data_IF_342322197778
#
_entry.id   IF_342322197778
#
_cell.length_a   1.000
_cell.length_b   1.000
_cell.length_c   1.000
_cell.angle_alpha   90.00
_cell.angle_beta   90.00
_cell.angle_gamma   90.00
#
_symmetry.space_group_name_H-M   'P 1'
#
loop_
_entity.id
_entity.type
_entity.pdbx_description
1 polymer ?
#
# COMPACT_ATOMS: atom_id res chain seq x y z
N UNK A 1 -20.88 11.58 11.38
CA UNK A 1 -20.02 12.22 10.06
C UNK A 1 -18.95 11.54 9.71
N UNK A 2 -18.45 11.03 8.75
CA UNK A 2 -17.12 9.81 8.35
C UNK A 2 -16.11 10.71 9.09
N UNK A 3 -14.96 10.27 9.61
CA UNK A 3 -13.69 10.17 9.69
C UNK A 3 -12.98 10.51 8.89
N UNK A 4 -12.31 11.61 8.58
CA UNK A 4 -11.41 12.11 7.76
C UNK A 4 -10.30 11.33 7.87
N UNK A 5 -8.98 11.21 6.73
CA UNK A 5 -7.73 10.59 6.89
C UNK A 5 -7.04 11.28 7.82
N UNK A 6 -7.21 11.96 7.40
CA UNK A 6 -6.29 13.28 8.76
C UNK A 6 -6.59 13.48 9.84
N UNK A 7 -7.91 12.96 10.80
CA UNK A 7 -7.99 12.84 12.11
C UNK A 7 -7.68 11.37 11.93
N UNK A 8 -7.75 10.18 11.10
CA UNK A 8 -7.19 8.96 11.75
C UNK A 8 -5.28 8.81 11.29
N UNK A 9 -4.91 9.38 10.71
CA UNK A 9 -3.40 9.58 10.98
C UNK A 9 -3.20 10.21 11.89
N UNK A 10 -3.64 11.13 12.74
CA UNK A 10 -3.25 11.99 14.28
C UNK A 10 -3.16 11.36 14.91
N UNK A 11 -4.73 10.09 14.98
CA UNK A 11 -4.13 8.85 15.98
C UNK A 11 -3.40 7.82 15.38
N UNK A 12 -3.61 7.38 14.59
CA UNK A 12 -2.18 6.38 14.00
C UNK A 12 -0.74 7.02 15.12
N UNK A 13 -0.29 8.64 14.85
CA UNK A 13 0.33 8.58 15.44
C UNK A 13 1.09 9.17 16.63
N UNK A 14 -0.48 9.47 17.36
CA UNK A 14 -0.73 10.07 18.73
C UNK A 14 -0.91 7.86 19.22
N UNK A 15 -0.77 6.56 18.71
CA UNK A 15 -1.05 5.93 18.94
C UNK A 15 -2.63 5.43 20.20
N UNK A 16 -3.40 6.29 19.54
CA UNK A 16 -4.82 6.49 19.93
C UNK A 16 -5.66 5.73 19.18
N UNK A 17 -5.20 5.16 17.51
CA UNK A 17 -5.71 4.27 17.14
C UNK A 17 -6.57 2.89 17.46
N UNK A 18 -7.83 3.32 17.05
CA UNK A 18 -8.16 1.83 17.61
C UNK A 18 -8.20 1.14 15.96
N UNK A 19 -7.25 0.01 16.16
CA UNK A 19 -7.22 -0.87 14.63
C UNK A 19 -8.04 -2.41 15.38
N UNK A 20 -8.70 -2.70 14.09
CA UNK A 20 -9.03 -4.17 14.47
C UNK A 20 -8.45 -5.03 12.97
N UNK A 21 -8.96 -6.10 13.19
CA UNK A 21 -8.78 -7.22 11.87
C UNK A 21 -10.84 -7.40 10.98
N UNK A 22 -10.09 -7.95 9.80
CA UNK A 22 -11.34 -8.24 8.99
C UNK A 22 -12.37 -9.16 10.04
N UNK A 23 -12.03 -10.24 10.63
CA UNK A 23 -12.76 -10.95 11.63
C UNK A 23 -13.28 -10.08 12.88
N UNK A 24 -12.54 -9.27 13.64
CA UNK A 24 -13.19 -8.62 14.47
C UNK A 24 -14.06 -7.61 14.28
N UNK A 25 -13.91 -6.59 12.77
CA UNK A 25 -15.29 -6.14 12.79
C UNK A 25 -16.51 -6.61 12.30
N UNK A 26 -16.70 -8.27 11.90
CA UNK A 26 -17.75 -8.73 11.99
C UNK A 26 -18.59 -8.31 12.80
N UNK A 27 -17.87 -9.53 14.19
CA UNK A 27 -18.44 -9.60 15.30
C UNK A 27 -18.89 -8.14 15.91
N UNK A 28 -18.35 -6.83 15.77
CA UNK A 28 -18.59 -5.41 16.06
C UNK A 28 -19.52 -4.95 15.10
N UNK A 29 -19.99 -5.33 13.90
CA UNK A 29 -21.05 -4.52 13.24
C UNK A 29 -22.23 -5.41 13.77
N UNK A 30 -22.16 -7.04 13.83
CA UNK A 30 -22.99 -7.80 14.00
C UNK A 30 -23.97 -7.22 16.01
N UNK A 31 -23.12 -6.61 16.96
CA UNK A 31 -22.92 -6.40 18.18
C UNK A 31 -23.33 -5.17 17.97
N UNK A 32 -23.30 -3.98 17.41
CA UNK A 32 -23.33 -2.64 17.68
C UNK A 32 -24.05 -1.95 16.57
N UNK A 33 -23.87 -2.35 15.29
CA UNK A 33 -24.18 -2.04 14.11
C UNK A 33 -23.18 -1.13 13.91
N UNK A 34 -23.48 -1.04 12.25
CA UNK A 34 -22.50 -0.52 11.16
C UNK A 34 -22.28 1.15 11.86
N UNK A 35 -22.83 1.58 12.15
CA UNK A 35 -22.74 3.35 12.43
C UNK A 35 -22.27 3.44 13.69
N UNK A 36 -22.32 2.63 14.70
CA UNK A 36 -21.53 2.79 15.52
C UNK A 36 -19.87 1.96 16.00
N UNK A 37 -19.81 0.99 14.91
CA UNK A 37 -18.82 0.34 14.62
C UNK A 37 -17.68 1.15 13.63
N UNK A 38 -18.53 1.72 12.96
CA UNK A 38 -17.70 2.83 12.23
C UNK A 38 -17.27 4.37 12.76
N UNK A 39 -17.97 4.60 13.90
CA UNK A 39 -17.38 5.61 14.82
C UNK A 39 -16.56 5.49 15.84
N UNK A 40 -16.28 4.30 16.75
CA UNK A 40 -15.44 2.99 17.24
C UNK A 40 -14.07 2.98 16.71
N UNK A 41 -13.93 2.18 15.35
CA UNK A 41 -12.69 1.70 14.64
C UNK A 41 -12.46 2.97 13.57
N UNK A 42 -11.04 2.93 13.74
CA UNK A 42 -10.35 3.80 13.24
C UNK A 42 -9.67 3.41 11.58
N UNK A 43 -9.76 1.50 11.70
CA UNK A 43 -8.76 1.35 10.83
C UNK A 43 -8.76 -0.08 11.14
N UNK A 44 -9.49 -0.81 9.68
CA UNK A 44 -9.72 -2.44 9.42
C UNK A 44 -8.48 -2.99 8.72
N UNK A 45 -7.80 -4.12 9.49
CA UNK A 45 -6.61 -4.42 8.95
C UNK A 45 -7.01 -5.34 8.01
N UNK A 46 -6.92 -5.77 6.67
CA UNK A 46 -7.40 -7.05 5.92
C UNK A 46 -6.28 -7.77 5.40
N UNK A 47 -5.41 -8.46 6.24
CA UNK A 47 -4.46 -9.03 5.45
C UNK A 47 -4.40 -10.73 5.69
N UNK A 48 -4.43 -11.28 4.44
CA UNK A 48 -4.36 -12.75 3.72
C UNK A 48 -3.11 -13.01 4.46
N UNK A 49 -2.93 -14.25 4.85
CA UNK A 49 -1.80 -15.28 5.10
C UNK A 49 -1.49 -16.03 4.67
N UNK A 50 -1.09 -16.03 2.57
CA UNK A 50 -1.23 -17.40 2.22
C UNK A 50 0.41 -17.00 1.28
N UNK A 51 1.32 -17.86 0.62
CA UNK A 51 2.61 -17.51 -0.11
C UNK A 51 1.93 -17.13 -1.26
N UNK A 52 2.35 -15.52 -1.65
CA UNK A 52 1.44 -14.37 -2.75
C UNK A 52 2.09 -14.84 -3.32
N UNK A 53 2.40 -15.63 -4.59
CA UNK A 53 2.90 -15.33 -6.04
C UNK A 53 2.56 -13.96 -6.39
N UNK A 54 3.21 -13.28 -7.05
CA UNK A 54 2.27 -11.86 -7.27
C UNK A 54 2.41 -10.66 -6.79
N UNK A 55 3.04 -10.42 -5.98
CA UNK A 55 2.59 -9.50 -4.88
C UNK A 55 3.49 -8.04 -5.16
N UNK A 56 2.62 -6.94 -5.01
CA UNK A 56 3.44 -5.60 -5.51
C UNK A 56 2.12 -4.40 -5.10
N UNK A 57 3.44 -3.61 -4.98
CA UNK A 57 2.76 -2.09 -4.72
C UNK A 57 2.42 -1.47 -5.76
N UNK A 58 0.91 -0.82 -5.67
CA UNK A 58 1.00 0.42 -6.65
C UNK A 58 1.13 1.85 -6.24
N UNK A 59 1.60 3.08 -7.01
CA UNK A 59 2.08 4.29 -5.94
C UNK A 59 1.67 5.74 -7.35
N UNK A 60 0.39 6.39 -6.87
CA UNK A 60 0.66 7.80 -7.23
C UNK A 60 1.55 8.67 -6.67
N UNK A 61 2.59 9.31 -7.40
CA UNK A 61 3.46 9.65 -6.53
C UNK A 61 3.01 11.54 -6.24
N UNK A 62 2.04 11.48 -7.18
CA UNK A 62 1.57 12.94 -7.28
C UNK A 62 2.74 13.54 -8.58
N UNK A 63 1.92 14.98 -9.05
CA UNK A 63 2.80 15.44 -10.34
C UNK A 63 3.38 16.81 -9.17
N UNK A 64 5.00 16.53 -9.97
CA UNK A 64 5.78 17.98 -9.38
C UNK A 64 5.52 19.01 -10.42
N UNK A 65 6.26 20.08 -10.12
CA UNK A 65 5.82 21.31 -10.52
C UNK A 65 7.50 21.96 -11.58
N UNK A 66 7.81 22.13 -12.52
CA UNK A 66 6.40 20.99 -13.68
C UNK A 66 5.98 19.84 -13.70
N UNK A 67 5.15 19.97 -14.67
CA UNK A 67 4.15 18.83 -14.24
C UNK A 67 5.17 17.65 -15.31
N UNK A 68 5.52 16.02 -14.44
CA UNK A 68 6.32 15.52 -15.15
C UNK A 68 5.87 14.20 -16.07
N UNK A 69 5.60 13.54 -16.53
CA UNK A 69 5.03 12.00 -17.14
C UNK A 69 6.41 10.77 -17.07
N UNK A 70 5.83 10.28 -16.17
CA UNK A 70 6.72 8.64 -15.98
C UNK A 70 6.14 7.75 -17.63
N UNK A 71 6.95 7.38 -17.64
CA UNK A 71 6.59 5.79 -18.36
C UNK A 71 7.67 6.32 -19.97
N UNK A 72 8.34 7.68 -20.35
CA UNK A 72 8.68 8.37 -21.58
C UNK A 72 10.03 7.45 -21.90
N UNK A 73 10.65 6.38 -20.80
CA UNK A 73 11.71 5.69 -20.49
C UNK A 73 12.02 4.61 -19.68
N UNK A 74 12.94 4.24 -18.61
CA UNK A 74 12.78 3.54 -17.58
C UNK A 74 12.13 4.09 -16.47
N UNK A 75 11.98 4.07 -15.49
CA UNK A 75 11.51 4.31 -13.96
C UNK A 75 12.08 3.23 -12.89
N UNK A 76 13.18 4.17 -12.01
CA UNK A 76 13.22 3.50 -10.93
C UNK A 76 13.30 3.89 -9.91
N UNK A 77 12.81 3.08 -8.46
CA UNK A 77 12.85 3.39 -7.39
C UNK A 77 13.76 2.68 -6.27
N UNK A 78 14.67 3.69 -5.68
CA UNK A 78 15.98 2.96 -5.06
C UNK A 78 16.84 1.76 -6.20
N UNK A 79 16.99 2.40 -7.70
CA UNK A 79 17.49 1.19 -8.59
C UNK A 79 16.87 0.16 -8.99
N UNK A 80 15.44 -0.16 -8.35
CA UNK A 80 14.56 -1.36 -8.52
C UNK A 80 13.78 -0.57 -9.52
N UNK A 81 13.72 -1.28 -10.73
CA UNK A 81 12.55 -1.18 -11.97
C UNK A 81 11.35 -1.00 -11.26
N UNK A 82 10.75 0.66 -11.76
CA UNK A 82 9.30 0.25 -11.15
C UNK A 82 8.42 0.32 -13.18
N UNK A 83 7.48 0.02 -13.07
CA UNK A 83 6.44 0.07 -13.99
C UNK A 83 5.90 0.87 -14.46
N UNK A 84 5.72 1.67 -15.05
CA UNK A 84 4.59 2.91 -15.89
C UNK A 84 3.52 2.11 -16.77
N UNK A 85 2.77 3.57 -16.88
CA UNK A 85 1.83 3.29 -18.12
C UNK A 85 0.46 3.32 -17.47
N UNK A 86 0.34 3.37 -16.54
CA UNK A 86 -1.27 3.20 -15.56
C UNK A 86 -1.85 4.97 -15.88
N UNK A 87 -1.18 6.10 -15.46
CA UNK A 87 -1.34 7.18 -15.71
C UNK A 87 -0.41 7.98 -16.11
N UNK A 88 -0.23 9.59 -15.58
CA UNK A 88 0.94 10.24 -15.90
C UNK A 88 1.91 10.05 -14.57
N UNK A 89 1.38 9.65 -13.65
CA UNK A 89 2.43 9.33 -12.36
C UNK A 89 2.45 8.53 -11.36
N UNK A 90 1.82 7.08 -12.33
CA UNK A 90 1.60 6.01 -11.79
C UNK A 90 2.53 5.44 -12.44
N UNK A 91 3.27 4.61 -10.93
CA UNK A 91 3.88 3.25 -10.81
C UNK A 91 3.53 2.13 -10.26
N UNK A 92 3.84 0.68 -10.59
CA UNK A 92 3.89 -0.21 -9.69
C UNK A 92 5.24 -1.14 -9.60
N UNK A 93 5.55 -1.33 -8.40
CA UNK A 93 6.52 -1.98 -7.87
C UNK A 93 6.28 -3.72 -7.23
N UNK A 94 7.09 -4.30 -8.38
CA UNK A 94 7.16 -5.84 -7.81
C UNK A 94 7.66 -6.00 -7.00
N UNK A 95 7.17 -6.79 -5.68
CA UNK A 95 7.45 -7.23 -4.43
C UNK A 95 8.84 -7.63 -4.42
N UNK A 96 9.22 -8.57 -5.89
CA UNK A 96 10.82 -9.09 -5.91
C UNK A 96 11.43 -9.08 -7.29
N UNK A 97 11.36 -7.59 -7.84
CA UNK A 97 11.38 -6.68 -8.47
C UNK A 97 13.54 -6.68 -8.10
N UNK A 98 14.23 -6.92 -8.84
CA UNK A 98 15.65 -7.09 -8.21
C UNK A 98 16.35 -5.51 -9.09
N UNK A 99 17.56 -5.27 -8.85
CA UNK A 99 18.08 -3.90 -9.51
C UNK A 99 18.70 -4.65 -10.93
N UNK A 100 19.07 -4.01 -11.94
CA UNK A 100 19.53 -4.43 -13.14
C UNK A 100 20.89 -5.21 -13.16
N UNK A 101 21.17 -4.80 -12.13
CA UNK A 101 22.48 -4.89 -11.91
C UNK A 101 22.91 -6.08 -10.53
N UNK A 102 21.61 -6.82 -10.05
CA UNK A 102 21.65 -8.10 -9.41
C UNK A 102 22.21 -8.85 -10.00
N UNK A 103 23.35 -9.95 -8.80
CA UNK A 103 24.23 -10.95 -9.53
C UNK A 103 23.03 -12.74 -9.84
N UNK A 104 21.94 -12.29 -9.12
CA UNK A 104 20.65 -13.14 -9.29
C UNK A 104 21.21 -14.75 -9.18
N UNK A 105 21.31 -15.59 -9.90
CA UNK A 105 21.22 -16.54 -9.72
C UNK A 105 22.86 -17.30 -10.34
N UNK A 106 23.79 -16.00 -10.65
CA UNK A 106 25.21 -16.61 -11.81
C UNK A 106 26.13 -17.03 -10.77
N UNK A 107 26.00 -17.09 -9.43
CA UNK A 107 27.23 -18.02 -8.81
C UNK A 107 26.65 -19.42 -8.37
N UNK A 108 27.12 -20.26 -8.53
CA UNK A 108 26.62 -21.57 -7.46
C UNK A 108 26.62 -21.63 -6.30
N UNK A 109 25.60 -22.39 -5.51
CA UNK A 109 24.65 -22.99 -6.33
C UNK A 109 23.02 -21.90 -6.70
N UNK A 110 23.12 -20.65 -6.97
CA UNK A 110 22.19 -19.65 -6.67
C UNK A 110 23.00 -18.36 -5.70
#
# INVERSE_FOLDING_TARGET
MSKTIAEINEKIRKGKAVVVDAEEIIDLVEEKGVKKATQEVDVVTTATFGPMCSSGAYFNIGHSKPKIKLGGGRVYLNNIPAYAGFAAVDIYLGATALPEDDPRNEVFPG
#
